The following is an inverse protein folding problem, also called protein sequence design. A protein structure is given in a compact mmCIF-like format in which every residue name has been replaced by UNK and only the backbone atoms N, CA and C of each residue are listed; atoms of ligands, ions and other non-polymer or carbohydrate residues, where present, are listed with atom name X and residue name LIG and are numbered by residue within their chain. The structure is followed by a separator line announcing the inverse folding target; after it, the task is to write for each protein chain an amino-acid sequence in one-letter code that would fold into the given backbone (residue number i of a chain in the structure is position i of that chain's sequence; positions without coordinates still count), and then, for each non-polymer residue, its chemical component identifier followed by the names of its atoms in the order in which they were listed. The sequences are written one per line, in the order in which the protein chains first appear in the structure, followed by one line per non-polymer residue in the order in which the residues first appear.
data_IF_198110780302
#
_entry.id   IF_198110780302
#
_cell.length_a   1.000
_cell.length_b   1.000
_cell.length_c   1.000
_cell.angle_alpha   90.00
_cell.angle_beta   90.00
_cell.angle_gamma   90.00
#
_symmetry.space_group_name_H-M   'P 1'
#
loop_
_entity.id
_entity.type
_entity.pdbx_description
1 polymer ?
#
# COMPACT_ATOMS: atom_id res chain seq x y z
N UNK A 1 -2.45 9.27 15.14
CA UNK A 1 -3.24 10.68 16.09
C UNK A 1 -3.34 9.88 17.29
N UNK A 2 -2.21 11.07 18.42
CA UNK A 2 -2.85 10.55 20.06
C UNK A 2 -3.38 10.32 20.63
N UNK A 3 -4.05 9.23 21.16
CA UNK A 3 -5.66 8.82 22.15
C UNK A 3 -5.48 8.55 23.30
N UNK A 4 -6.51 8.83 24.13
CA UNK A 4 -6.54 8.17 25.62
C UNK A 4 -7.46 6.84 26.09
N UNK A 5 -7.27 6.23 26.05
CA UNK A 5 -8.25 5.10 27.22
C UNK A 5 -8.69 4.81 28.03
N UNK A 6 -9.53 4.46 28.74
CA UNK A 6 -9.58 4.30 29.92
C UNK A 6 -9.15 2.28 30.26
N UNK A 7 -9.24 1.56 29.19
CA UNK A 7 -8.25 -0.07 29.39
C UNK A 7 -7.76 -0.07 28.26
N UNK A 8 -6.70 -0.97 28.82
CA UNK A 8 -5.77 -1.51 26.98
C UNK A 8 -6.68 -1.71 25.96
N UNK A 9 -6.18 -0.67 25.42
CA UNK A 9 -6.82 -1.05 24.11
C UNK A 9 -5.80 -2.14 22.94
N UNK A 10 -6.73 -2.62 22.26
CA UNK A 10 -5.69 -4.08 21.59
C UNK A 10 -5.31 -3.05 19.97
N UNK A 11 -4.40 -3.93 20.12
CA UNK A 11 -3.51 -3.58 18.68
C UNK A 11 -3.78 -2.51 17.33
N UNK A 12 -5.67 -3.46 17.19
CA UNK A 12 -5.73 -3.04 16.06
C UNK A 12 -7.42 -3.31 16.31
N UNK A 13 -7.93 -2.85 15.66
CA UNK A 13 -9.89 -3.09 15.34
C UNK A 13 -10.14 -3.06 13.81
N UNK A 14 -10.76 -2.97 13.32
CA UNK A 14 -11.96 -3.00 12.14
C UNK A 14 -13.41 -2.81 12.24
N UNK A 15 -13.90 -2.54 11.43
CA UNK A 15 -14.85 -2.15 11.07
C UNK A 15 -15.72 -2.28 9.52
N UNK A 16 -16.57 -2.61 9.17
CA UNK A 16 -17.31 -2.78 8.03
C UNK A 16 -17.64 -1.46 7.59
N UNK A 17 -17.44 -1.08 6.50
CA UNK A 17 -17.77 0.30 6.12
C UNK A 17 -18.36 0.23 4.52
N UNK A 18 -18.68 -0.80 4.26
CA UNK A 18 -19.25 -1.19 2.98
C UNK A 18 -19.39 -2.70 2.79
N UNK A 19 -20.01 -3.15 1.56
CA UNK A 19 -19.80 -4.84 0.76
C UNK A 19 -18.01 -4.69 -0.02
N UNK A 20 -17.42 -3.71 0.27
CA UNK A 20 -16.18 -3.54 -0.50
C UNK A 20 -15.20 -3.31 0.66
N UNK A 21 -15.27 -2.92 1.82
CA UNK A 21 -14.32 -2.08 2.09
C UNK A 21 -14.38 -2.00 3.55
N UNK A 22 -13.21 -2.24 4.24
CA UNK A 22 -12.89 -2.58 5.46
C UNK A 22 -12.33 -1.15 5.99
N UNK A 23 -12.57 -0.50 7.23
CA UNK A 23 -11.75 0.58 8.11
C UNK A 23 -11.44 -0.17 8.99
N UNK A 24 -9.50 -0.12 8.96
CA UNK A 24 -8.53 -0.72 10.16
C UNK A 24 -7.82 0.18 10.79
N UNK A 25 -8.11 0.68 12.38
CA UNK A 25 -7.63 1.25 12.97
C UNK A 25 -6.19 0.46 13.20
N UNK A 26 -5.36 0.91 13.32
CA UNK A 26 -3.88 0.66 14.07
C UNK A 26 -3.67 1.21 15.10
N UNK A 27 -3.01 0.86 16.15
CA UNK A 27 -2.69 1.54 17.25
C UNK A 27 -0.95 0.72 17.67
N UNK A 28 -0.21 1.98 17.95
CA UNK A 28 1.40 1.72 18.20
C UNK A 28 1.82 2.58 19.27
N UNK A 29 2.84 2.64 19.84
CA UNK A 29 3.17 2.97 21.28
C UNK A 29 1.99 2.76 22.05
N UNK A 30 1.31 1.80 22.15
CA UNK A 30 0.49 1.45 23.50
C UNK A 30 1.59 1.48 24.73
N UNK A 31 0.92 2.66 25.97
CA UNK A 31 1.65 2.79 27.25
C UNK A 31 0.76 3.20 28.02
N UNK A 32 0.96 2.37 29.31
CA UNK A 32 0.18 3.07 30.36
C UNK A 32 0.74 4.61 31.08
N UNK A 33 -0.01 5.29 31.55
CA UNK A 33 0.23 6.23 32.42
C UNK A 33 -1.05 6.72 33.25
N UNK A 34 -0.33 6.83 34.48
CA UNK A 34 -1.24 6.30 35.67
C UNK A 34 -2.86 5.58 35.87
N UNK A 35 -3.89 6.27 35.32
CA UNK A 35 -5.03 5.12 35.61
C UNK A 35 -5.77 5.38 33.93
N UNK A 36 -4.80 5.65 33.26
CA UNK A 36 -5.15 5.70 31.68
C UNK A 36 -4.08 4.89 30.44
N UNK A 37 -4.58 4.03 29.61
CA UNK A 37 -3.57 4.32 28.39
C UNK A 37 -3.60 4.85 27.35
N UNK A 38 -2.53 5.25 26.67
CA UNK A 38 -2.34 5.94 25.64
C UNK A 38 -2.02 5.14 24.43
N UNK A 39 -1.95 5.47 23.26
CA UNK A 39 -1.55 5.01 21.51
C UNK A 39 -1.74 6.06 21.02
N UNK A 40 -0.77 5.90 19.85
CA UNK A 40 -0.73 6.58 18.34
C UNK A 40 -1.92 5.65 17.51
N UNK A 41 -2.84 6.49 17.24
CA UNK A 41 -3.90 5.60 16.09
C UNK A 41 -3.52 6.06 14.82
N UNK A 42 -3.70 4.90 14.11
CA UNK A 42 -3.59 5.60 12.40
C UNK A 42 -4.64 4.53 11.95
N UNK A 43 -5.52 5.16 10.63
CA UNK A 43 -6.41 4.86 10.08
C UNK A 43 -5.93 4.17 8.84
N UNK A 44 -6.39 2.49 7.96
CA UNK A 44 -6.37 2.64 6.54
C UNK A 44 -7.60 1.96 6.22
N UNK A 45 -7.77 1.92 5.08
CA UNK A 45 -8.85 1.25 4.41
C UNK A 45 -8.20 0.24 3.49
N UNK A 46 -8.90 -1.29 3.58
CA UNK A 46 -8.55 -2.11 2.83
C UNK A 46 -9.82 -3.19 2.43
N UNK A 47 -9.33 -3.50 1.24
CA UNK A 47 -10.52 -3.98 0.07
C UNK A 47 -10.98 -5.29 0.95
N UNK A 48 -12.00 -5.87 0.93
CA UNK A 48 -12.76 -6.98 0.96
C UNK A 48 -12.05 -7.73 0.04
N UNK A 49 -11.50 -9.16 0.59
CA UNK A 49 -11.12 -9.80 0.08
C UNK A 49 -11.65 -11.54 0.68
N UNK A 50 -11.30 -12.89 -0.43
CA UNK A 50 -11.92 -14.12 0.76
C UNK A 50 -11.39 -14.52 1.84
N UNK A 51 -10.10 -13.89 2.05
CA UNK A 51 -9.18 -13.87 3.50
C UNK A 51 -10.04 -13.78 4.82
N UNK A 52 -9.60 -14.52 5.95
CA UNK A 52 -10.04 -13.86 7.37
C UNK A 52 -9.23 -12.24 7.71
N UNK A 53 -9.85 -11.46 7.44
CA UNK A 53 -9.21 -10.17 7.36
C UNK A 53 -8.30 -9.86 9.06
N UNK A 54 -8.97 -10.89 10.04
CA UNK A 54 -8.12 -10.84 11.66
C UNK A 54 -7.15 -11.26 11.03
N UNK A 55 -6.67 -12.57 10.31
CA UNK A 55 -5.06 -13.46 10.15
C UNK A 55 -4.49 -12.32 9.27
N UNK A 56 -4.95 -11.54 8.48
CA UNK A 56 -4.41 -10.88 7.13
C UNK A 56 -3.84 -9.59 8.13
N UNK A 57 -4.45 -9.16 8.78
CA UNK A 57 -3.94 -7.82 10.13
C UNK A 57 -2.90 -8.45 10.58
N UNK A 58 -3.01 -9.30 11.45
CA UNK A 58 -1.57 -10.11 12.30
C UNK A 58 -0.62 -10.20 11.58
N UNK A 59 -0.74 -11.02 10.26
CA UNK A 59 0.46 -11.33 9.54
C UNK A 59 0.99 -9.76 9.17
N UNK A 60 0.38 -9.16 8.37
CA UNK A 60 0.88 -7.64 7.83
C UNK A 60 1.12 -6.11 8.84
N UNK A 61 0.68 -6.78 10.27
CA UNK A 61 0.51 -5.38 11.04
C UNK A 61 1.23 -4.09 10.97
N UNK A 62 2.46 -4.26 10.95
CA UNK A 62 3.43 -3.55 10.87
C UNK A 62 3.73 -2.71 9.49
N UNK A 63 3.38 -3.33 8.75
CA UNK A 63 3.76 -2.61 7.03
C UNK A 63 1.80 -1.80 6.78
N UNK A 64 1.32 -2.22 7.45
CA UNK A 64 0.10 -1.60 7.44
C UNK A 64 -0.21 -0.69 8.80
N UNK A 65 0.72 -0.39 9.43
CA UNK A 65 0.89 0.26 10.33
C UNK A 65 1.53 1.47 9.96
N UNK A 66 3.14 1.00 8.78
CA UNK A 66 3.31 1.83 8.46
C UNK A 66 2.93 2.50 6.74
N UNK A 67 2.07 2.07 6.26
CA UNK A 67 1.36 2.58 5.13
C UNK A 67 0.31 3.65 5.64
N UNK A 68 -0.36 3.32 6.93
CA UNK A 68 -1.31 4.21 7.63
C UNK A 68 -0.51 5.19 8.00
N UNK A 69 0.84 5.62 8.46
CA UNK A 69 1.39 6.53 8.58
C UNK A 69 2.19 7.37 7.67
N UNK A 70 1.83 6.83 6.41
CA UNK A 70 2.28 7.30 6.04
C UNK A 70 1.06 8.28 4.88
N UNK A 71 -0.01 7.58 4.68
CA UNK A 71 -0.75 8.04 4.36
C UNK A 71 -1.47 9.29 5.25
N UNK A 72 -1.38 9.36 6.35
CA UNK A 72 -1.44 10.28 7.23
C UNK A 72 -0.99 11.44 7.36
N UNK A 73 0.76 11.43 6.96
CA UNK A 73 1.51 12.32 6.43
C UNK A 73 1.42 13.27 4.95
N UNK A 74 1.14 12.20 4.20
CA UNK A 74 0.45 13.09 2.74
C UNK A 74 -1.07 13.49 3.09
N UNK A 75 -1.67 13.13 3.58
CA UNK A 75 -2.98 14.06 4.22
C UNK A 75 -2.83 15.12 4.67
N UNK A 76 -1.83 15.10 6.05
CA UNK A 76 -1.33 16.23 6.62
C UNK A 76 -0.91 17.48 5.13
N UNK A 77 0.23 17.03 4.07
CA UNK A 77 0.47 17.63 3.79
C UNK A 77 -0.56 18.27 2.50
N UNK A 78 -1.37 17.89 1.88
CA UNK A 78 -2.04 17.86 1.27
C UNK A 78 -2.99 19.00 2.14
N UNK A 79 -3.75 18.98 3.15
CA UNK A 79 -4.29 19.91 3.67
C UNK A 79 -3.60 21.17 4.31
N UNK A 80 -2.31 20.72 4.20
CA UNK A 80 -1.88 22.24 4.38
C UNK A 80 -1.61 22.84 3.34
N UNK A 81 -0.82 22.16 2.36
CA UNK A 81 -1.50 23.07 0.38
C UNK A 81 -2.78 23.72 0.44
N UNK A 82 -3.91 23.13 0.82
CA UNK A 82 -5.50 23.89 0.27
C UNK A 82 -5.17 25.08 1.39
N UNK A 83 -5.15 24.99 2.65
CA UNK A 83 -4.73 26.31 3.74
C UNK A 83 -3.84 27.37 3.00
N UNK A 84 -3.02 26.61 2.26
CA UNK A 84 -1.88 27.80 2.17
C UNK A 84 -2.72 28.58 0.49
N UNK A 85 -3.53 27.82 -0.04
CA UNK A 85 -4.11 27.80 -1.74
C UNK A 85 -4.96 28.98 -1.08
N UNK A 86 -5.51 28.74 0.10
CA UNK A 86 -7.00 29.78 0.66
C UNK A 86 -6.41 31.04 1.00
N UNK A 87 -5.34 30.97 1.96
CA UNK A 87 -4.72 32.62 2.42
C UNK A 87 -4.13 33.45 1.08
N UNK A 88 -3.71 32.28 -0.66
CA UNK A 88 -3.34 33.15 -1.70
C UNK A 88 -4.88 33.78 -2.26
N UNK A 89 -6.02 32.74 -1.75
CA UNK A 89 -7.20 33.42 -2.66
C UNK A 89 -7.31 34.59 -1.66
N UNK A 90 -7.67 34.86 -0.14
CA UNK A 90 -7.94 35.85 0.35
C UNK A 90 -7.34 36.67 0.22
N UNK A 91 -5.99 37.07 -0.35
CA UNK A 91 -5.11 38.50 -0.66
C UNK A 91 -5.48 38.57 -2.31
N UNK A 92 -5.94 37.77 -2.94
CA UNK A 92 -6.73 38.35 -4.45
C UNK A 92 -7.13 39.68 -4.55
N UNK A 93 -8.36 39.98 -3.48
CA UNK A 93 -8.85 41.16 -3.64
C UNK A 93 -7.95 42.06 -2.92
N UNK A 94 -7.43 42.13 -2.07
CA UNK A 94 -6.13 43.23 -1.99
C UNK A 94 -5.14 43.57 -2.99
N UNK A 95 -4.84 42.62 -3.86
CA UNK A 95 -3.87 43.00 -5.30
C UNK A 95 -4.87 43.39 -6.38
N UNK A 96 -5.79 43.32 -6.36
CA UNK A 96 -6.97 43.71 -7.40
C UNK A 96 -7.08 45.68 -7.02
N UNK A 97 -7.36 45.25 -5.67
CA UNK A 97 -7.61 47.03 -5.35
C UNK A 97 -6.70 47.67 -5.43
N UNK A 98 -4.94 47.19 -5.05
CA UNK A 98 -3.64 47.89 -5.05
C UNK A 98 -3.70 48.07 -7.13
N UNK A 99 -3.87 47.37 -7.48
CA UNK A 99 -3.68 47.50 -9.30
C UNK A 99 -4.35 48.27 -10.11
N UNK A 100 -5.80 48.63 -9.63
CA UNK A 100 -6.90 49.41 -9.69
C UNK A 100 -6.10 50.87 -9.48
N UNK A 101 -6.03 51.16 -7.93
CA UNK A 101 -5.23 52.30 -7.82
C UNK A 101 -4.02 52.96 -8.45
N UNK A 102 -3.23 51.69 -8.31
CA UNK A 102 -2.09 52.09 -9.37
C UNK A 102 -2.06 52.84 -10.65
N UNK A 103 -3.54 52.07 -11.26
CA UNK A 103 -3.48 52.38 -13.07
C UNK A 103 -4.13 53.72 -13.01
N UNK A 104 -5.09 53.85 -12.07
CA UNK A 104 -5.63 55.35 -11.65
C UNK A 104 -4.80 56.55 -11.06
N UNK A 105 -3.86 56.25 -10.73
CA UNK A 105 -2.09 57.25 -10.02
C UNK A 105 -2.73 57.66 -8.95
N UNK A 106 -3.49 56.71 -7.66
CA UNK A 106 -4.16 57.16 -6.26
C UNK A 106 -3.04 55.95 -5.27
N UNK A 107 -2.90 56.34 -4.45
CA UNK A 107 -2.33 55.86 -3.23
C UNK A 107 -2.65 54.47 -2.99
N UNK A 108 -1.77 53.42 -2.74
CA UNK A 108 -2.21 52.17 -2.65
C UNK A 108 -2.80 51.95 -1.59
N UNK A 109 -4.00 51.41 -1.33
CA UNK A 109 -4.62 51.14 0.01
C UNK A 109 -4.11 50.09 0.53
N UNK A 110 -3.18 49.42 0.71
CA UNK A 110 -2.59 48.23 1.11
C UNK A 110 -0.90 48.20 0.91
N UNK A 111 0.12 47.80 1.68
CA UNK A 111 1.41 47.53 1.47
C UNK A 111 1.60 46.57 0.56
N UNK A 112 1.96 47.38 -0.61
CA UNK A 112 1.63 46.43 -1.62
C UNK A 112 2.96 45.28 -1.92
N UNK A 113 3.97 45.66 -1.50
CA UNK A 113 5.78 45.30 -1.62
C UNK A 113 5.47 44.03 -0.34
N UNK A 114 4.72 44.38 0.76
CA UNK A 114 4.68 43.43 1.68
C UNK A 114 3.94 42.16 1.08
N UNK A 115 2.64 42.39 0.35
CA UNK A 115 1.76 41.65 0.19
C UNK A 115 2.21 40.68 -0.99
N UNK A 116 2.65 41.40 -2.20
CA UNK A 116 3.75 40.52 -2.98
C UNK A 116 4.52 39.36 -1.79
N UNK A 117 5.66 39.77 -1.01
CA UNK A 117 6.49 39.08 -0.70
C UNK A 117 5.91 38.09 0.13
N UNK A 118 4.48 38.15 0.52
CA UNK A 118 3.93 37.17 1.22
C UNK A 118 3.55 35.92 0.51
N UNK A 119 2.92 36.50 -0.47
CA UNK A 119 2.73 35.95 -1.84
C UNK A 119 3.42 34.85 -2.46
N UNK A 120 4.69 35.63 -2.70
CA UNK A 120 5.96 35.18 -3.14
C UNK A 120 6.24 33.68 -2.12
N UNK A 121 6.21 34.02 -0.99
CA UNK A 121 6.65 33.39 -0.16
C UNK A 121 5.40 32.05 0.34
N UNK A 122 4.35 32.19 0.72
CA UNK A 122 3.38 31.05 0.41
C UNK A 122 3.42 30.07 -1.59
N UNK A 123 3.14 30.75 -2.45
CA UNK A 123 3.73 30.14 -3.54
C UNK A 123 5.45 29.01 -3.61
N UNK A 124 5.99 29.61 -2.73
CA UNK A 124 7.32 29.04 -2.77
C UNK A 124 6.83 27.70 -1.82
N UNK A 125 6.36 27.96 -1.05
CA UNK A 125 6.06 26.73 0.16
C UNK A 125 5.52 25.97 -0.09
N UNK A 126 4.20 26.49 -1.18
CA UNK A 126 3.42 25.18 -2.17
C UNK A 126 4.04 24.49 -2.75
N UNK A 127 5.14 24.96 -4.06
CA UNK A 127 5.65 24.59 -4.81
C UNK A 127 7.08 23.36 -4.20
N UNK A 128 7.39 23.94 -2.61
CA UNK A 128 8.19 22.46 -2.18
C UNK A 128 7.67 21.60 -1.53
N UNK A 129 6.49 21.72 -1.15
CA UNK A 129 5.90 20.75 -0.66
C UNK A 129 5.57 19.79 -2.26
N UNK A 130 4.51 20.37 -2.76
CA UNK A 130 4.46 19.31 -4.61
C UNK A 130 5.40 19.15 -5.11
N UNK A 131 6.69 19.59 -5.12
CA UNK A 131 7.96 18.91 -5.37
C UNK A 131 8.68 17.91 -4.44
N UNK A 132 7.97 17.61 -3.24
CA UNK A 132 8.64 17.36 -1.85
C UNK A 132 9.88 17.12 -1.35
N UNK A 133 10.16 18.97 -1.57
CA UNK A 133 11.07 19.37 -0.97
C UNK A 133 11.07 20.00 0.21
N UNK A 134 9.61 20.05 0.80
CA UNK A 134 9.31 20.15 1.81
C UNK A 134 8.82 18.86 2.78
N UNK A 135 8.71 17.71 2.27
CA UNK A 135 8.97 16.00 2.83
C UNK A 135 10.06 15.99 3.28
N UNK A 136 10.46 16.13 4.95
CA UNK A 136 11.67 15.33 5.14
C UNK A 136 11.57 14.77 4.68
N UNK A 137 13.05 14.76 3.99
CA UNK A 137 13.77 13.34 3.13
C UNK A 137 13.30 12.08 3.67
N UNK A 138 12.65 11.33 2.74
CA UNK A 138 11.74 9.89 3.54
C UNK A 138 13.32 9.72 4.05
N UNK A 139 13.33 9.54 5.31
CA UNK A 139 14.02 8.46 5.73
C UNK A 139 14.62 7.34 5.00
N UNK A 140 15.71 7.04 4.73
CA UNK A 140 15.88 4.99 4.12
C UNK A 140 14.86 4.74 4.43
N UNK A 141 14.75 4.05 5.68
CA UNK A 141 13.58 3.49 6.18
C UNK A 141 12.14 3.64 5.58
N UNK A 142 11.93 4.45 5.86
CA UNK A 142 10.23 5.04 5.23
C UNK A 142 10.40 4.70 3.55
N UNK A 143 11.45 4.82 2.55
CA UNK A 143 11.76 4.72 1.57
C UNK A 143 11.55 3.08 1.65
N UNK A 144 12.49 2.12 2.55
CA UNK A 144 12.38 0.95 2.27
C UNK A 144 10.65 0.29 2.73
N UNK A 145 10.38 0.78 3.41
CA UNK A 145 8.78 0.53 4.05
C UNK A 145 7.54 0.62 2.57
N UNK A 146 8.26 1.83 1.96
CA UNK A 146 7.13 2.11 0.42
C UNK A 146 7.21 1.12 -0.04
N UNK A 147 9.17 0.91 -0.63
CA UNK A 147 9.03 -0.08 -1.74
C UNK A 147 8.38 -1.56 -1.26
N UNK A 148 8.78 -2.05 -0.38
CA UNK A 148 8.13 -3.38 -0.06
C UNK A 148 6.52 -3.56 -0.35
N UNK A 149 6.15 -2.19 0.46
CA UNK A 149 4.59 -2.38 0.05
C UNK A 149 4.47 -2.43 -1.21
N UNK A 150 4.93 -1.62 -2.02
CA UNK A 150 4.51 -1.73 -3.51
C UNK A 150 5.05 -2.72 -3.98
N UNK A 151 6.44 -3.83 -3.64
CA UNK A 151 6.22 -5.21 -4.27
C UNK A 151 5.90 -6.15 -3.69
N UNK A 152 5.01 -5.61 -2.64
CA UNK A 152 3.87 -6.70 -2.27
C UNK A 152 2.79 -6.80 -2.71
N UNK A 153 2.16 -5.60 -3.45
CA UNK A 153 0.90 -5.18 -4.38
C UNK A 153 0.90 -5.77 -5.44
N UNK A 154 2.58 -5.84 -6.11
CA UNK A 154 2.85 -6.30 -7.32
C UNK A 154 2.63 -8.34 -7.16
N UNK A 155 3.27 -8.80 -6.12
CA UNK A 155 3.15 -10.00 -5.55
C UNK A 155 2.22 -10.43 -5.69
N UNK A 156 1.09 -9.80 -5.14
CA UNK A 156 -0.36 -10.49 -4.77
C UNK A 156 -1.26 -9.92 -5.69
N UNK A 157 -1.03 -9.25 -6.92
CA UNK A 157 -1.62 -8.51 -7.98
C UNK A 157 -0.95 -10.15 -9.32
N UNK A 158 -0.14 -10.18 -9.34
CA UNK A 158 0.81 -11.39 -9.98
C UNK A 158 0.14 -12.84 -9.85
N UNK A 159 0.07 -13.35 -8.32
CA UNK A 159 -0.55 -14.53 -8.14
C UNK A 159 -2.08 -14.13 -8.58
N UNK A 160 -2.86 -13.53 -7.87
CA UNK A 160 -4.31 -13.24 -8.46
C UNK A 160 -4.77 -13.37 -9.13
N UNK A 161 -3.66 -12.50 -10.50
CA UNK A 161 -4.16 -12.88 -12.13
C UNK A 161 -3.97 -13.91 -12.46
N UNK A 162 -3.08 -15.50 -11.81
CA UNK A 162 -3.17 -16.51 -12.21
C UNK A 162 -2.00 -16.86 -13.57
N UNK A 163 -2.55 -18.14 -14.07
CA UNK A 163 -1.51 -19.09 -14.57
C UNK A 163 -2.30 -19.12 -15.89
N UNK A 164 -1.40 -19.27 -16.90
CA UNK A 164 -2.23 -20.02 -18.49
C UNK A 164 -1.17 -21.44 -17.95
N UNK A 165 -2.50 -22.56 -18.23
CA UNK A 165 -2.41 -23.57 -18.34
C UNK A 165 -2.90 -24.72 -19.31
N UNK A 166 -2.37 -25.49 -20.07
CA UNK A 166 -3.08 -26.12 -21.04
C UNK A 166 -3.82 -25.45 -22.17
N UNK A 167 -3.44 -24.20 -22.50
CA UNK A 167 -3.55 -23.14 -23.02
C UNK A 167 -5.39 -22.81 -22.42
N UNK A 168 -5.64 -22.34 -21.14
CA UNK A 168 -6.43 -22.08 -20.80
C UNK A 168 -5.92 -21.10 -19.11
N UNK A 169 -6.69 -19.98 -19.32
CA UNK A 169 -6.40 -19.29 -18.04
C UNK A 169 -7.21 -19.75 -16.74
N UNK A 170 -6.37 -19.54 -15.89
CA UNK A 170 -6.82 -19.79 -14.10
C UNK A 170 -6.85 -18.89 -13.04
N UNK A 171 -7.49 -17.86 -12.85
CA UNK A 171 -7.08 -16.93 -11.66
C UNK A 171 -6.44 -17.71 -10.22
N UNK A 172 -6.09 -17.01 -9.82
CA UNK A 172 -5.93 -17.88 -8.50
C UNK A 172 -5.79 -16.81 -7.37
N UNK A 173 -6.62 -16.16 -7.12
CA UNK A 173 -7.52 -15.05 -5.84
C UNK A 173 -7.75 -16.74 -4.86
N UNK A 174 -8.47 -16.10 -3.74
CA UNK A 174 -8.23 -16.79 -2.59
C UNK A 174 -8.71 -18.15 -2.30
N UNK A 175 -10.05 -17.55 -2.89
CA UNK A 175 -11.16 -18.41 -3.49
C UNK A 175 -10.77 -19.75 -4.38
N UNK A 176 -10.14 -19.16 -5.41
CA UNK A 176 -9.70 -20.18 -6.14
C UNK A 176 -8.87 -21.29 -6.13
N UNK A 177 -7.59 -20.46 -4.88
CA UNK A 177 -6.82 -21.55 -4.25
C UNK A 177 -7.43 -22.69 -2.94
N UNK A 178 -8.78 -22.12 -2.26
CA UNK A 178 -9.24 -22.98 -1.60
C UNK A 178 -9.76 -24.26 -1.92
N UNK A 179 -10.78 -23.47 -3.35
CA UNK A 179 -10.95 -24.61 -4.49
C UNK A 179 -10.12 -25.85 -5.03
N UNK A 180 -9.26 -25.71 -5.17
CA UNK A 180 -7.89 -26.64 -5.59
C UNK A 180 -7.51 -26.92 -4.73
N UNK A 181 -7.40 -26.39 -3.81
CA UNK A 181 -6.75 -27.22 -2.35
C UNK A 181 -7.61 -28.67 -2.12
N UNK A 182 -9.44 -28.10 -2.27
CA UNK A 182 -10.18 -29.03 -1.44
C UNK A 182 -10.54 -30.19 -2.97
N UNK A 183 -10.54 -29.83 -4.14
CA UNK A 183 -10.40 -30.77 -5.17
C UNK A 183 -9.15 -31.59 -5.40
N UNK A 184 -7.98 -30.31 -4.78
CA UNK A 184 -7.03 -31.70 -5.13
C UNK A 184 -7.01 -32.24 -4.13
N UNK A 185 -7.57 -32.80 -3.11
CA UNK A 185 -7.63 -33.99 -2.45
C UNK A 185 -8.41 -34.85 -2.79
N UNK A 186 -9.41 -34.62 -3.09
CA UNK A 186 -10.56 -35.32 -4.05
C UNK A 186 -9.42 -36.18 -5.71
N UNK A 187 -9.17 -35.27 -5.76
CA UNK A 187 -7.95 -36.12 -7.47
C UNK A 187 -7.03 -36.61 -6.73
N UNK A 188 -6.20 -36.36 -5.59
CA UNK A 188 -5.33 -37.41 -5.06
C UNK A 188 -5.42 -38.52 -5.01
N UNK A 189 -7.22 -39.01 -4.55
CA UNK A 189 -7.73 -40.24 -4.89
C UNK A 189 -7.86 -40.77 -5.66
N UNK A 190 -7.87 -40.42 -7.04
CA UNK A 190 -7.96 -40.71 -8.24
C UNK A 190 -9.93 -40.29 -8.52
N UNK A 191 -10.33 -39.66 -8.31
CA UNK A 191 -11.67 -38.73 -8.44
C UNK A 191 -11.13 -37.56 -9.79
N UNK A 192 -11.88 -38.25 -10.19
CA UNK A 192 -12.40 -36.79 -11.10
C UNK A 192 -12.90 -35.71 -10.65
N UNK A 193 -12.93 -34.41 -10.70
CA UNK A 193 -13.98 -33.42 -10.31
C UNK A 193 -14.38 -32.04 -11.04
N UNK A 194 -15.46 -31.93 -10.97
CA UNK A 194 -15.72 -30.71 -11.45
C UNK A 194 -15.21 -28.81 -11.88
N UNK A 195 -14.79 -28.48 -12.18
CA UNK A 195 -14.05 -27.56 -12.30
C UNK A 195 -14.18 -26.85 -13.63
N UNK A 196 -13.66 -25.23 -13.34
CA UNK A 196 -13.57 -24.13 -14.82
C UNK A 196 -12.51 -23.35 -15.05
N UNK A 197 -12.44 -23.36 -16.28
CA UNK A 197 -10.93 -22.17 -16.42
C UNK A 197 -11.88 -20.91 -16.76
N UNK A 198 -11.08 -19.59 -16.31
CA UNK A 198 -11.30 -18.13 -16.94
C UNK A 198 -12.53 -18.12 -17.60
N UNK A 199 -13.98 -17.46 -17.44
CA UNK A 199 -14.84 -17.46 -18.71
C UNK A 199 -15.42 -18.58 -19.12
N UNK A 200 -14.82 -19.88 -18.77
CA UNK A 200 -15.58 -21.17 -19.12
C UNK A 200 -16.84 -21.88 -18.36
N UNK A 201 -17.48 -22.74 -18.93
CA UNK A 201 -18.31 -23.54 -18.57
C UNK A 201 -17.75 -24.46 -17.30
N UNK A 202 -17.94 -24.83 -16.33
CA UNK A 202 -17.70 -25.97 -15.31
C UNK A 202 -17.68 -27.25 -16.05
N UNK A 203 -16.94 -28.07 -16.06
CA UNK A 203 -16.46 -29.09 -17.24
C UNK A 203 -16.05 -29.95 -15.80
N UNK A 204 -15.90 -31.71 -16.48
CA UNK A 204 -15.04 -32.35 -15.77
C UNK A 204 -13.66 -32.99 -15.84
N UNK A 205 -12.83 -32.80 -14.59
CA UNK A 205 -11.20 -32.78 -15.19
C UNK A 205 -11.15 -34.15 -14.69
N UNK A 206 -10.43 -34.85 -14.93
CA UNK A 206 -9.74 -36.01 -14.60
C UNK A 206 -9.05 -35.93 -13.46
N UNK A 207 -8.48 -37.02 -12.39
CA UNK A 207 -7.62 -36.64 -11.40
C UNK A 207 -6.05 -36.06 -12.02
N UNK A 208 -5.45 -36.91 -13.02
CA UNK A 208 -4.16 -36.35 -13.74
C UNK A 208 -4.55 -35.28 -13.99
N UNK A 209 -5.57 -34.44 -14.90
CA UNK A 209 -5.94 -33.11 -15.09
C UNK A 209 -5.80 -32.31 -13.91
N UNK A 210 -6.29 -32.33 -13.09
CA UNK A 210 -6.74 -31.36 -11.73
C UNK A 210 -5.35 -31.66 -10.95
N UNK A 211 -4.44 -32.58 -10.80
CA UNK A 211 -3.47 -32.51 -10.22
C UNK A 211 -2.22 -31.75 -10.93
N UNK A 212 -2.27 -32.19 -12.37
CA UNK A 212 -1.44 -31.40 -12.83
C UNK A 212 -1.52 -30.07 -12.99
N UNK A 213 -2.75 -29.17 -13.26
CA UNK A 213 -2.85 -27.97 -12.67
C UNK A 213 -3.05 -27.10 -11.56
N UNK A 214 -2.93 -28.30 -10.33
CA UNK A 214 -2.71 -28.10 -8.93
C UNK A 214 -1.30 -28.08 -8.57
N UNK A 215 -0.39 -28.73 -9.56
CA UNK A 215 0.85 -28.82 -9.62
C UNK A 215 1.90 -27.43 -9.89
N UNK A 216 0.56 -26.62 -10.60
CA UNK A 216 1.42 -25.50 -11.89
C UNK A 216 0.91 -24.69 -10.77
N UNK A 217 -0.19 -24.15 -10.21
CA UNK A 217 -0.94 -23.06 -9.43
C UNK A 217 0.18 -23.27 -8.43
N UNK A 218 0.62 -24.33 -7.75
CA UNK A 218 1.16 -24.48 -6.05
C UNK A 218 2.17 -23.76 -6.66
N UNK A 219 2.94 -24.14 -7.79
CA UNK A 219 4.45 -24.11 -7.66
C UNK A 219 4.62 -22.78 -8.42
N UNK A 220 3.78 -22.34 -9.15
CA UNK A 220 3.49 -20.20 -9.37
C UNK A 220 3.20 -19.67 -8.02
N UNK A 221 2.70 -20.06 -7.46
CA UNK A 221 2.82 -19.14 -5.79
C UNK A 221 3.46 -19.12 -5.24
N UNK A 222 4.15 -20.51 -4.67
CA UNK A 222 5.54 -20.96 -4.34
C UNK A 222 6.31 -19.92 -4.59
N UNK A 223 6.92 -19.78 -5.74
CA UNK A 223 7.79 -18.94 -6.50
C UNK A 223 7.80 -17.52 -6.02
N UNK A 224 6.12 -16.91 -6.33
CA UNK A 224 5.85 -15.53 -6.15
C UNK A 224 6.24 -14.83 -4.55
N UNK A 225 5.51 -15.85 -3.90
CA UNK A 225 5.34 -15.85 -2.25
C UNK A 225 6.62 -15.81 -2.14
N UNK A 226 7.83 -16.54 -2.19
CA UNK A 226 8.99 -16.73 -1.97
C UNK A 226 10.17 -15.78 -2.69
N UNK A 227 9.62 -15.14 -3.23
CA UNK A 227 10.65 -14.43 -4.32
C UNK A 227 10.17 -13.17 -3.35
N UNK A 228 9.03 -12.51 -3.16
CA UNK A 228 8.68 -11.47 -2.47
C UNK A 228 9.70 -11.85 -1.18
N UNK A 229 8.99 -12.61 -0.50
CA UNK A 229 9.87 -12.70 0.74
C UNK A 229 11.68 -12.14 0.32
N UNK A 230 12.03 -12.44 -0.44
CA UNK A 230 13.56 -12.63 -0.61
C UNK A 230 13.79 -11.03 -1.20
N UNK A 231 12.87 -10.52 -2.18
CA UNK A 231 13.23 -9.14 -2.25
C UNK A 231 13.38 -8.42 -1.38
N UNK A 232 12.20 -8.42 -0.23
CA UNK A 232 11.90 -7.78 0.94
C UNK A 232 12.99 -7.82 1.37
N UNK A 233 13.85 -9.06 2.16
CA UNK A 233 15.04 -8.87 2.68
C UNK A 233 16.36 -7.62 2.12
N UNK A 234 15.84 -8.09 0.41
CA UNK A 234 17.41 -7.33 -0.10
C UNK A 234 17.41 -5.83 0.26
N UNK A 235 15.52 -5.21 0.08
CA UNK A 235 15.43 -4.22 0.26
C UNK A 235 15.87 -3.90 1.35
N UNK A 236 15.83 -4.41 2.51
CA UNK A 236 15.86 -4.47 3.86
C UNK A 236 17.72 -4.13 4.15
N UNK A 237 18.13 -4.71 3.12
CA UNK A 237 19.70 -4.53 2.95
C UNK A 237 20.67 -3.39 2.04
N UNK A 238 19.49 -2.22 1.25
CA UNK A 238 20.06 -1.74 1.29
C UNK A 238 20.44 -0.27 1.71
N UNK A 239 21.38 0.61 1.56
CA UNK A 239 22.29 1.69 2.37
C UNK A 239 21.93 2.99 1.98
N UNK A 240 21.27 3.20 0.45
CA UNK A 240 20.77 4.30 0.20
C UNK A 240 19.20 4.44 -0.58
N UNK A 241 18.70 5.72 -1.01
CA UNK A 241 17.63 6.05 -1.03
C UNK A 241 17.59 5.41 -2.54
N UNK A 242 18.93 5.87 -3.54
CA UNK A 242 18.66 5.89 -4.87
C UNK A 242 18.48 4.39 -4.81
N UNK A 243 19.30 3.13 -4.52
CA UNK A 243 19.19 2.16 -4.90
C UNK A 243 17.87 1.45 -4.47
N UNK A 244 17.26 1.85 -3.53
CA UNK A 244 15.86 1.44 -2.75
C UNK A 244 14.95 1.64 -4.08
N UNK A 245 15.09 3.17 -4.25
CA UNK A 245 14.35 3.44 -5.49
C UNK A 245 14.31 2.55 -7.03
N UNK A 246 15.16 2.21 -6.84
CA UNK A 246 15.51 1.69 -8.21
C UNK A 246 15.13 -0.06 -8.20
N UNK A 247 14.83 -0.48 -7.20
CA UNK A 247 13.63 -1.90 -7.13
C UNK A 247 12.55 -1.85 -7.54
N UNK A 248 12.12 -2.91 -8.44
CA UNK A 248 10.99 -3.11 -8.95
C UNK A 248 10.98 -4.68 -8.87
N UNK A 249 9.59 -5.41 -9.37
CA UNK A 249 9.25 -6.37 -9.24
C UNK A 249 9.70 -7.24 -10.24
N UNK A 250 10.43 -8.18 -10.08
CA UNK A 250 11.33 -8.59 -11.26
C UNK A 250 13.15 -8.16 -11.14
N UNK A 251 13.51 -7.77 -10.20
CA UNK A 251 14.66 -7.50 -9.81
C UNK A 251 15.42 -8.78 -9.21
N UNK A 252 16.93 -8.74 -10.00
CA UNK A 252 17.79 -9.92 -9.53
C UNK A 252 17.92 -10.01 -8.15
N UNK A 253 18.10 -11.11 -7.60
CA UNK A 253 18.28 -11.02 -6.23
C UNK A 253 19.51 -11.40 -6.77
N UNK A 254 20.32 -10.71 -5.00
CA UNK A 254 21.71 -11.24 -4.77
C UNK A 254 22.06 -12.41 -4.72
N UNK A 255 23.30 -12.93 -4.95
CA UNK A 255 24.02 -14.43 -4.78
C UNK A 255 23.37 -14.87 -3.45
N UNK A 256 23.78 -14.29 -2.09
CA UNK A 256 23.11 -14.35 -1.18
C UNK A 256 21.49 -15.18 -0.73
N UNK A 257 20.31 -14.50 -1.98
CA UNK A 257 19.24 -15.15 -1.69
C UNK A 257 19.09 -15.91 -3.34
N UNK A 258 20.13 -15.88 -4.16
CA UNK A 258 19.40 -17.19 -5.38
C UNK A 258 19.22 -18.89 -4.94
N UNK A 259 19.85 -19.08 -4.38
CA UNK A 259 19.86 -20.35 -3.97
C UNK A 259 18.70 -20.89 -3.84
N UNK A 260 17.62 -19.98 -3.33
CA UNK A 260 16.65 -20.30 -2.64
C UNK A 260 15.52 -20.52 -3.89
N UNK A 261 15.90 -19.69 -4.30
CA UNK A 261 14.50 -18.91 -5.66
C UNK A 261 15.18 -20.46 -6.80
N UNK A 262 16.02 -20.67 -7.16
CA UNK A 262 17.09 -21.66 -8.02
C UNK A 262 16.29 -23.17 -7.20
N UNK A 263 16.54 -23.33 -6.42
CA UNK A 263 16.04 -24.57 -5.70
C UNK A 263 14.57 -24.64 -6.26
N UNK A 264 13.54 -23.67 -5.80
CA UNK A 264 12.26 -24.24 -6.42
C UNK A 264 11.89 -24.11 -7.65
N UNK A 265 12.45 -23.35 -8.65
CA UNK A 265 12.43 -23.25 -9.92
C UNK A 265 12.75 -23.95 -11.14
N UNK A 266 13.45 -24.77 -10.01
CA UNK A 266 14.40 -26.38 -11.12
C UNK A 266 13.71 -27.88 -10.24
N UNK A 267 12.71 -27.84 -9.59
CA UNK A 267 11.94 -28.69 -9.14
C UNK A 267 10.75 -29.18 -9.92
#
# INVERSE_FOLDING_TARGET
MYKTYSLEPVSYSYEDISNIYYKVILRSNISQKDNFYTANEYTIVLIKNDSDIDEYIKENFDILLEQARINEKESNLNKKVENLKKKLDNSDYQILKCSENFMIGNVLPYDFSKLLSNRIGIRDEINKIQNNELTTEATLEEEKQRKIIEMMSYSQTTITNGIDYNGKHYRLNTTDQINLTTLGSLAAQGHSVPYHADGEICSIYTAEEMNGLIAAASKFIIYHTTYFNLLKHQILDLETIEEVKAVYYGTELKDKYKDVIIAISGA
#
